data_IF_845555924863
#
_entry.id   IF_845555924863
#
_cell.length_a   1.000
_cell.length_b   1.000
_cell.length_c   1.000
_cell.angle_alpha   90.00
_cell.angle_beta   90.00
_cell.angle_gamma   90.00
#
_symmetry.space_group_name_H-M   'P 1'
#
loop_
_entity.id
_entity.type
_entity.pdbx_description
1 polymer ?
#
# COMPACT_ATOMS: atom_id res chain seq x y z
N UNK A 1 25.00 32.09 5.80
CA UNK A 1 23.75 31.04 5.51
C UNK A 1 24.57 29.97 6.43
N UNK A 2 23.38 30.05 7.49
CA UNK A 2 23.55 28.77 8.68
C UNK A 2 22.35 27.74 7.99
N UNK A 3 23.23 26.03 7.45
CA UNK A 3 22.34 25.19 6.95
C UNK A 3 21.71 24.34 8.53
N UNK A 4 20.35 25.26 8.38
CA UNK A 4 19.47 24.80 9.52
C UNK A 4 19.32 22.80 9.06
N UNK A 5 20.45 22.21 10.21
CA UNK A 5 20.41 20.73 9.85
C UNK A 5 19.33 20.42 10.56
N UNK A 6 17.69 20.08 10.07
CA UNK A 6 16.49 19.42 10.41
C UNK A 6 17.05 18.06 11.33
N UNK A 7 16.75 18.06 12.40
CA UNK A 7 16.97 16.93 13.28
C UNK A 7 15.98 15.62 12.58
N UNK A 8 16.71 14.73 11.65
CA UNK A 8 15.92 13.64 11.56
C UNK A 8 15.67 12.95 12.78
N UNK A 9 14.61 12.61 12.79
CA UNK A 9 13.64 11.89 14.06
C UNK A 9 13.58 10.37 13.45
N UNK A 10 14.13 9.63 14.22
CA UNK A 10 14.49 7.91 13.79
C UNK A 10 13.38 7.62 15.11
N UNK A 11 12.92 6.56 14.83
CA UNK A 11 12.56 5.37 15.71
C UNK A 11 13.01 3.79 15.70
N UNK A 12 13.63 3.37 16.73
CA UNK A 12 13.58 1.75 16.27
C UNK A 12 12.40 0.93 16.43
N UNK A 13 12.04 0.61 15.35
CA UNK A 13 10.62 -0.56 15.08
C UNK A 13 11.01 -1.99 15.30
N UNK A 14 9.86 -2.84 15.72
CA UNK A 14 9.87 -4.03 15.55
C UNK A 14 8.68 -4.60 14.85
N UNK A 15 9.15 -4.92 13.90
CA UNK A 15 7.71 -5.67 12.72
C UNK A 15 7.53 -7.16 13.24
N UNK A 16 6.01 -7.09 13.27
CA UNK A 16 4.85 -8.13 13.34
C UNK A 16 5.35 -9.27 13.21
N UNK A 17 5.61 -10.31 13.86
CA UNK A 17 6.49 -11.91 13.12
C UNK A 17 7.56 -11.64 12.92
N UNK A 18 8.68 -10.76 13.00
CA UNK A 18 10.02 -10.86 13.34
C UNK A 18 10.40 -10.71 15.28
N UNK A 19 11.56 -11.37 15.21
CA UNK A 19 12.77 -11.38 16.58
C UNK A 19 13.30 -9.82 16.49
N UNK A 20 14.24 -9.85 17.50
CA UNK A 20 14.43 -8.30 17.88
C UNK A 20 16.25 -8.05 16.93
N UNK A 21 15.87 -9.19 16.04
CA UNK A 21 17.45 -9.03 15.17
C UNK A 21 16.98 -8.63 14.09
N UNK A 22 15.64 -8.39 13.81
CA UNK A 22 15.14 -7.49 12.47
C UNK A 22 14.42 -6.48 13.23
N UNK A 23 14.92 -5.79 14.04
CA UNK A 23 14.46 -4.34 14.69
C UNK A 23 15.06 -3.29 13.94
N UNK A 24 14.57 -2.41 13.00
CA UNK A 24 14.91 -1.18 12.30
C UNK A 24 14.65 0.30 12.56
N UNK A 25 15.95 1.11 12.58
CA UNK A 25 15.76 2.20 12.67
C UNK A 25 15.03 2.97 11.12
N UNK A 26 13.70 3.79 11.56
CA UNK A 26 13.06 4.17 10.95
C UNK A 26 13.02 6.10 10.66
N UNK A 27 12.40 6.34 9.76
CA UNK A 27 12.31 7.91 10.06
C UNK A 27 10.94 8.11 10.12
N UNK A 28 10.58 8.51 11.32
CA UNK A 28 9.27 9.09 11.43
C UNK A 28 8.85 10.19 10.64
N UNK A 29 8.70 10.54 9.69
CA UNK A 29 8.30 11.57 9.02
C UNK A 29 8.31 10.81 7.70
N UNK A 30 8.44 9.72 7.19
CA UNK A 30 8.94 9.44 5.68
C UNK A 30 8.27 7.55 5.71
N UNK A 31 8.56 7.10 6.68
CA UNK A 31 8.33 5.73 6.88
C UNK A 31 7.79 4.79 8.32
N UNK A 32 7.18 6.00 8.93
CA UNK A 32 5.61 5.60 9.87
C UNK A 32 4.72 6.38 9.67
N UNK A 33 3.62 5.88 9.35
CA UNK A 33 2.01 6.24 9.40
C UNK A 33 1.56 5.02 9.85
N UNK A 34 -0.20 5.57 9.85
CA UNK A 34 -1.16 4.83 10.39
C UNK A 34 -1.67 3.82 9.30
N UNK A 35 -1.54 2.55 9.50
CA UNK A 35 -1.67 1.33 8.92
C UNK A 35 -3.00 1.45 7.70
N UNK A 36 -2.93 1.29 7.03
CA UNK A 36 -3.95 1.27 6.19
C UNK A 36 -4.80 -0.15 6.25
N UNK A 37 -5.76 0.26 5.70
CA UNK A 37 -7.02 -0.60 6.14
C UNK A 37 -7.66 -1.34 4.63
N UNK A 38 -7.60 -2.98 4.93
CA UNK A 38 -8.24 -3.90 4.15
C UNK A 38 -9.91 -3.41 3.80
N UNK A 39 -10.36 -3.32 2.15
CA UNK A 39 -11.12 -3.39 1.77
C UNK A 39 -12.29 -4.30 1.53
N UNK A 40 -13.43 -4.04 2.28
CA UNK A 40 -14.36 -5.59 2.07
C UNK A 40 -15.14 -5.67 0.37
N UNK A 41 -15.29 -6.30 0.18
CA UNK A 41 -16.16 -6.53 -1.05
C UNK A 41 -16.76 -5.58 -1.62
N UNK A 42 -18.09 -5.21 -1.20
CA UNK A 42 -18.67 -4.15 -1.27
C UNK A 42 -18.23 -3.16 -1.15
N UNK A 43 -17.14 -2.77 -0.39
CA UNK A 43 -16.55 -1.08 -0.73
C UNK A 43 -15.88 -0.94 -2.12
N UNK A 44 -15.48 -1.61 -2.63
CA UNK A 44 -14.77 -1.69 -4.14
C UNK A 44 -15.44 0.01 -4.43
N UNK A 45 -16.46 0.49 -4.85
CA UNK A 45 -16.99 1.73 -5.05
C UNK A 45 -16.43 2.53 -4.76
N UNK A 46 -15.79 2.31 -3.66
CA UNK A 46 -15.21 4.04 -2.88
C UNK A 46 -13.83 4.26 -3.57
N UNK A 47 -12.84 3.16 -3.80
CA UNK A 47 -11.92 3.24 -4.90
C UNK A 47 -12.07 4.06 -6.07
N UNK A 48 -11.19 5.06 -6.39
CA UNK A 48 -11.66 5.78 -7.55
C UNK A 48 -9.64 5.71 -8.25
N UNK A 49 -9.55 6.35 -9.04
CA UNK A 49 -8.75 6.41 -10.38
C UNK A 49 -8.03 8.10 -9.56
N UNK A 50 -6.57 7.77 -9.20
CA UNK A 50 -6.02 8.79 -8.38
C UNK A 50 -5.56 8.30 -7.14
N UNK A 51 -6.37 7.73 -6.50
CA UNK A 51 -6.30 7.01 -5.05
C UNK A 51 -4.86 6.46 -5.43
N UNK A 52 -4.06 6.45 -3.62
CA UNK A 52 -3.24 6.00 -3.47
C UNK A 52 -3.34 4.88 -2.45
N UNK A 53 -3.10 3.94 -2.84
CA UNK A 53 -3.36 2.53 -2.23
C UNK A 53 -2.03 1.24 -1.93
N UNK A 54 -2.21 1.28 -0.28
CA UNK A 54 -1.13 0.37 -0.53
C UNK A 54 -1.47 -1.34 -0.95
N UNK A 55 -0.48 -2.21 -1.83
CA UNK A 55 -0.96 -3.32 -2.84
C UNK A 55 0.61 -4.06 -2.60
N UNK A 56 -0.21 -5.44 -2.39
CA UNK A 56 0.26 -6.69 -2.24
C UNK A 56 0.81 -7.21 -3.36
N UNK A 57 2.45 -6.67 -3.53
CA UNK A 57 3.24 -7.06 -4.71
C UNK A 57 2.98 -8.89 -4.77
N UNK A 58 2.64 -9.85 -5.01
CA UNK A 58 3.44 -11.23 -5.20
C UNK A 58 3.50 -11.62 -6.39
N UNK A 59 4.83 -11.96 -6.34
CA UNK A 59 5.65 -12.66 -6.66
C UNK A 59 6.05 -13.93 -7.11
N UNK A 60 6.64 -15.25 -7.67
CA UNK A 60 7.07 -16.38 -7.24
C UNK A 60 7.23 -16.76 -5.78
N UNK A 61 8.24 -15.71 -5.74
CA UNK A 61 9.66 -15.84 -3.85
C UNK A 61 8.69 -15.06 -2.95
N UNK A 62 8.21 -14.02 -3.06
CA UNK A 62 7.88 -12.71 -2.83
C UNK A 62 6.72 -12.36 -2.66
N UNK A 63 5.73 -11.52 -1.11
CA UNK A 63 5.24 -10.88 -1.17
C UNK A 63 4.96 -9.45 -0.51
N UNK A 64 5.02 -8.38 -1.26
CA UNK A 64 5.28 -7.46 -0.31
C UNK A 64 4.51 -6.22 -0.69
N UNK A 65 4.12 -5.46 0.63
CA UNK A 65 2.95 -4.54 0.35
C UNK A 65 3.76 -2.94 -0.26
N UNK A 66 3.53 -2.86 -1.77
CA UNK A 66 3.74 -1.13 -2.21
C UNK A 66 3.26 -0.47 -2.49
N UNK A 67 3.36 0.64 -1.89
CA UNK A 67 2.37 1.99 -2.37
C UNK A 67 2.33 2.18 -4.13
N UNK A 68 1.10 2.14 -4.50
CA UNK A 68 0.58 2.34 -5.53
C UNK A 68 -0.67 3.19 -6.34
N UNK A 69 -0.61 4.19 -6.75
CA UNK A 69 -1.88 4.73 -7.43
C UNK A 69 -2.62 3.91 -8.45
N UNK A 70 -4.15 3.82 -8.53
CA UNK A 70 -5.16 3.56 -8.95
C UNK A 70 -5.06 4.12 -10.30
N UNK A 71 -4.56 3.59 -11.51
CA UNK A 71 -4.89 4.45 -13.01
C UNK A 71 -6.09 4.35 -13.35
N UNK A 72 -6.94 3.05 -13.26
CA UNK A 72 -8.32 3.21 -13.95
C UNK A 72 -8.78 2.34 -13.06
N UNK A 73 -10.26 1.87 -13.43
CA UNK A 73 -10.62 0.57 -12.65
C UNK A 73 -11.89 0.20 -13.72
N UNK A 74 -11.98 -0.83 -14.01
CA UNK A 74 -13.08 -1.58 -14.73
C UNK A 74 -14.05 -2.39 -13.80
N UNK A 75 -14.95 -1.74 -14.08
CA UNK A 75 -15.98 -2.14 -13.03
C UNK A 75 -16.94 -3.44 -13.42
N UNK A 76 -16.97 -4.71 -12.54
CA UNK A 76 -18.02 -5.82 -13.23
C UNK A 76 -18.73 -5.95 -12.30
N UNK A 77 -19.98 -6.24 -12.79
CA UNK A 77 -21.28 -6.80 -11.99
C UNK A 77 -20.86 -7.99 -10.94
N UNK A 78 -20.58 -7.87 -9.50
CA UNK A 78 -20.93 -8.82 -8.31
C UNK A 78 -21.53 -8.86 -7.18
N UNK A 79 -21.79 -9.34 -6.60
CA UNK A 79 -22.60 -9.20 -5.52
C UNK A 79 -21.55 -9.07 -4.24
N UNK A 80 -22.18 -9.29 -3.19
CA UNK A 80 -21.25 -8.99 -1.76
C UNK A 80 -20.33 -10.11 -1.66
N UNK A 81 -20.83 -11.17 -2.47
CA UNK A 81 -19.64 -12.37 -1.95
C UNK A 81 -18.52 -12.44 -2.55
N UNK A 82 -17.74 -11.46 -4.02
CA UNK A 82 -16.79 -11.17 -4.02
C UNK A 82 -16.61 -9.84 -4.96
N UNK A 83 -15.63 -8.98 -5.36
CA UNK A 83 -15.20 -8.31 -5.85
C UNK A 83 -14.56 -9.04 -7.25
N UNK A 84 -15.44 -8.40 -8.00
CA UNK A 84 -14.80 -9.09 -9.80
C UNK A 84 -14.22 -7.61 -9.98
N UNK A 85 -14.32 -6.50 -10.13
CA UNK A 85 -13.47 -5.69 -10.71
C UNK A 85 -12.11 -5.39 -10.87
N UNK A 86 -11.41 -5.22 -12.00
CA UNK A 86 -9.85 -5.11 -12.14
C UNK A 86 -9.41 -3.57 -12.03
N UNK A 87 -8.10 -3.35 -11.19
CA UNK A 87 -7.81 -1.93 -10.96
C UNK A 87 -6.15 -2.72 -11.73
N UNK A 88 -6.43 -1.13 -12.57
CA UNK A 88 -4.59 -0.76 -13.07
C UNK A 88 -4.15 -0.34 -12.38
N UNK A 89 -3.01 -0.30 -11.54
CA UNK A 89 -2.14 0.34 -10.70
C UNK A 89 -0.70 0.43 -11.25
N UNK A 90 -0.11 1.80 -10.91
CA UNK A 90 1.17 1.92 -10.86
C UNK A 90 1.51 1.76 -9.26
N UNK A 91 2.73 1.21 -9.76
CA UNK A 91 3.50 1.34 -7.89
C UNK A 91 4.74 2.03 -8.19
N UNK A 92 4.77 3.19 -7.10
CA UNK A 92 5.32 4.26 -6.82
C UNK A 92 6.73 3.82 -6.78
N UNK A 93 7.85 2.60 -6.86
CA UNK A 93 9.02 2.01 -6.73
C UNK A 93 9.51 2.03 -7.70
N UNK A 94 8.87 1.63 -8.45
CA UNK A 94 9.80 1.42 -9.97
C UNK A 94 8.47 1.52 -10.95
N UNK A 95 7.37 2.59 -10.83
CA UNK A 95 6.62 2.82 -11.84
C UNK A 95 6.03 1.53 -12.79
N UNK A 96 6.41 0.45 -12.40
CA UNK A 96 5.57 -1.02 -13.00
C UNK A 96 4.39 -0.68 -13.12
N UNK A 97 3.21 -0.79 -13.88
CA UNK A 97 1.94 -1.41 -14.00
C UNK A 97 1.33 -2.66 -13.80
N UNK A 98 0.26 -2.88 -13.05
CA UNK A 98 -0.26 -4.32 -13.24
C UNK A 98 -1.74 -3.97 -12.67
N UNK A 99 -2.28 -5.00 -12.93
CA UNK A 99 -3.51 -5.82 -13.06
C UNK A 99 -4.26 -6.08 -11.97
N UNK A 100 -4.77 -5.69 -10.71
CA UNK A 100 -4.60 -6.13 -9.68
C UNK A 100 -6.19 -6.35 -9.12
N UNK A 101 -6.76 -7.70 -8.48
CA UNK A 101 -8.00 -7.58 -7.59
C UNK A 101 -8.30 -6.36 -6.13
N UNK A 102 -9.27 -6.13 -5.74
CA UNK A 102 -9.86 -5.61 -4.25
C UNK A 102 -8.84 -6.62 -3.26
N UNK A 103 -8.94 -7.34 -3.37
CA UNK A 103 -8.32 -8.32 -2.13
C UNK A 103 -6.60 -7.90 -1.82
N UNK A 104 -6.01 -7.48 -3.17
CA UNK A 104 -4.52 -7.11 -2.71
C UNK A 104 -4.04 -5.55 -2.30
N UNK A 105 -5.98 -4.81 -2.15
CA UNK A 105 -5.47 -3.24 -2.05
C UNK A 105 -5.98 -3.24 -0.68
N UNK A 106 -5.16 -2.07 0.05
CA UNK A 106 -5.77 -1.43 1.26
C UNK A 106 -5.78 -0.03 1.25
N UNK A 107 -6.74 0.66 1.33
CA UNK A 107 -6.79 1.90 1.51
C UNK A 107 -6.00 2.49 2.78
N UNK A 108 -6.01 3.90 2.42
CA UNK A 108 -5.31 4.91 3.29
C UNK A 108 -6.42 5.26 4.29
N UNK A 109 -6.14 5.44 5.61
CA UNK A 109 -7.33 5.57 6.65
C UNK A 109 -8.10 6.79 6.38
#
# INVERSE_FOLDING_TARGET
MSYICLPIQEVLVRFVGFGAEEDEWVNVKNDVRERSIPLENWECHKVKPGDVMLCLQERKDQAIYYDAHILEIQRKMHDIRGCRCIFLIQYNHDKTEEKVRLRRLCRRP
#
